data_IF_012679834562
#
_entry.id   IF_012679834562
#
_cell.length_a   1.000
_cell.length_b   1.000
_cell.length_c   1.000
_cell.angle_alpha   90.00
_cell.angle_beta   90.00
_cell.angle_gamma   90.00
#
_symmetry.space_group_name_H-M   'P 1'
#
loop_
_entity.id
_entity.type
_entity.pdbx_description
1 polymer ?
#
# COMPACT_ATOMS: atom_id res chain seq x y z
N UNK A 1 -4.94 7.02 -22.46
CA UNK A 1 -3.66 6.46 -21.34
C UNK A 1 -3.53 5.11 -21.35
N UNK A 2 -2.71 4.63 -21.34
CA UNK A 2 -1.96 3.22 -21.42
C UNK A 2 -2.13 2.87 -20.26
N UNK A 3 -2.71 2.03 -18.90
CA UNK A 3 -2.69 1.97 -18.02
C UNK A 3 -1.25 0.75 -17.81
N UNK A 4 -0.45 1.37 -17.21
CA UNK A 4 0.44 0.29 -17.02
C UNK A 4 0.55 -0.69 -15.51
N UNK A 5 0.64 -1.58 -15.53
CA UNK A 5 1.08 -2.19 -13.95
C UNK A 5 1.96 -2.00 -13.41
N UNK A 6 1.55 -2.02 -11.85
CA UNK A 6 3.15 -1.90 -11.09
C UNK A 6 3.31 -3.32 -10.15
N UNK A 7 4.35 -3.44 -10.42
CA UNK A 7 4.67 -4.89 -10.07
C UNK A 7 5.57 -4.93 -8.48
N UNK A 8 4.89 -5.94 -7.78
CA UNK A 8 6.33 -6.04 -6.31
C UNK A 8 6.97 -7.13 -6.94
N UNK A 9 8.12 -6.72 -6.81
CA UNK A 9 9.61 -7.83 -6.76
C UNK A 9 9.76 -8.29 -5.70
N UNK A 10 9.09 -9.15 -5.61
CA UNK A 10 9.76 -9.88 -4.04
C UNK A 10 11.15 -10.59 -5.01
N UNK A 11 12.55 -10.66 -4.02
CA UNK A 11 13.77 -11.31 -4.81
C UNK A 11 13.62 -12.15 -5.80
N UNK A 12 13.26 -12.77 -5.92
CA UNK A 12 13.55 -13.99 -7.85
C UNK A 12 13.35 -13.83 -8.92
N UNK A 13 14.35 -12.51 -9.03
CA UNK A 13 15.32 -12.04 -10.65
C UNK A 13 16.49 -12.62 -10.44
N UNK A 14 17.47 -13.82 -10.73
CA UNK A 14 17.94 -14.43 -11.43
C UNK A 14 18.68 -13.88 -12.76
N UNK A 15 20.47 -13.55 -11.90
CA UNK A 15 20.93 -12.79 -13.17
C UNK A 15 20.87 -13.60 -14.66
N UNK A 16 19.69 -13.20 -15.69
CA UNK A 16 20.27 -13.61 -16.73
C UNK A 16 18.50 -13.56 -17.34
N UNK A 17 17.48 -13.53 -16.27
CA UNK A 17 15.90 -13.91 -17.29
C UNK A 17 15.80 -11.87 -17.45
N UNK A 18 15.50 -11.87 -18.69
CA UNK A 18 15.23 -10.96 -19.27
C UNK A 18 13.62 -9.90 -18.93
N UNK A 19 13.84 -9.53 -17.83
CA UNK A 19 12.25 -9.23 -17.50
C UNK A 19 11.97 -7.90 -18.72
N UNK A 20 10.40 -8.39 -18.91
CA UNK A 20 9.75 -7.72 -19.56
C UNK A 20 9.58 -6.58 -19.28
N UNK A 21 10.55 -5.46 -19.53
CA UNK A 21 10.74 -3.90 -19.66
C UNK A 21 9.60 -3.21 -20.02
N UNK A 22 8.83 -3.66 -21.17
CA UNK A 22 8.43 -2.99 -22.38
C UNK A 22 6.89 -2.46 -21.52
N UNK A 23 6.61 -3.87 -20.53
CA UNK A 23 4.95 -4.18 -19.78
C UNK A 23 5.00 -3.58 -18.17
N UNK A 24 6.52 -3.07 -17.43
CA UNK A 24 6.34 -2.61 -16.26
C UNK A 24 6.74 -1.32 -16.18
N UNK A 25 5.74 -0.03 -15.96
CA UNK A 25 6.28 1.33 -15.81
C UNK A 25 6.38 1.56 -14.24
N UNK A 26 6.60 0.83 -13.45
CA UNK A 26 6.95 0.85 -11.76
C UNK A 26 7.32 -0.30 -10.87
N UNK A 27 8.35 -0.69 -9.84
CA UNK A 27 8.61 -1.50 -8.90
C UNK A 27 8.85 -1.02 -7.88
N UNK A 28 7.72 -1.74 -6.81
CA UNK A 28 7.94 -1.53 -5.63
C UNK A 28 9.25 -2.38 -4.72
N UNK A 29 10.11 -2.05 -4.16
CA UNK A 29 11.30 -2.45 -3.74
C UNK A 29 10.99 -2.36 -2.21
N UNK A 30 11.60 -3.79 -1.73
CA UNK A 30 12.22 -3.34 -0.32
C UNK A 30 12.18 -2.87 0.45
N UNK A 31 13.05 -2.08 1.61
CA UNK A 31 14.01 -1.07 2.22
C UNK A 31 15.23 -1.49 1.76
N UNK A 32 15.84 -2.81 2.11
CA UNK A 32 16.94 -3.92 2.14
C UNK A 32 17.29 -3.48 0.55
N UNK A 33 16.22 -4.05 -0.37
CA UNK A 33 16.19 -3.83 -1.80
C UNK A 33 16.83 -2.29 -2.28
N UNK A 34 16.41 -1.25 -1.92
CA UNK A 34 16.31 -0.23 -2.13
C UNK A 34 17.85 0.51 -1.89
N UNK A 35 18.24 0.31 -0.10
CA UNK A 35 19.17 0.60 0.28
C UNK A 35 20.69 -0.04 0.05
N UNK A 36 20.39 -1.24 0.56
CA UNK A 36 21.61 -2.55 0.53
C UNK A 36 21.46 -2.83 -1.05
N UNK A 37 21.20 -2.82 -2.12
CA UNK A 37 21.29 -3.28 -3.34
C UNK A 37 21.40 -2.41 -4.33
N UNK A 38 20.73 -1.36 -3.75
CA UNK A 38 21.34 -0.05 -4.72
C UNK A 38 20.23 -0.37 -6.38
N UNK A 39 19.06 -1.06 -6.13
CA UNK A 39 18.46 -1.11 -7.43
C UNK A 39 18.31 -0.19 -8.11
N UNK A 40 17.27 1.04 -7.56
CA UNK A 40 17.09 2.01 -8.06
C UNK A 40 17.92 2.99 -9.36
N UNK A 41 18.73 2.73 -8.98
CA UNK A 41 19.36 3.47 -10.17
C UNK A 41 19.38 2.45 -11.41
N UNK A 42 19.88 1.34 -11.45
CA UNK A 42 19.67 0.32 -12.60
C UNK A 42 18.00 0.76 -12.85
N UNK A 43 16.97 0.30 -12.20
CA UNK A 43 15.71 0.86 -12.70
C UNK A 43 15.77 1.75 -13.65
N UNK A 44 16.04 2.52 -13.27
CA UNK A 44 15.79 4.45 -13.30
C UNK A 44 16.56 4.27 -15.00
N UNK A 45 17.57 3.60 -15.30
CA UNK A 45 18.46 3.79 -16.43
C UNK A 45 17.12 2.67 -17.60
N UNK A 46 16.58 1.93 -17.01
CA UNK A 46 15.69 1.07 -17.86
C UNK A 46 14.17 2.05 -17.95
N UNK A 47 13.83 2.84 -17.71
CA UNK A 47 13.37 3.57 -17.88
C UNK A 47 11.42 3.63 -17.00
N UNK A 48 12.23 2.81 -15.47
CA UNK A 48 11.05 1.76 -14.95
C UNK A 48 11.65 2.61 -13.01
N UNK A 49 10.05 3.14 -12.82
CA UNK A 49 9.91 3.79 -11.85
C UNK A 49 9.96 3.32 -10.50
N UNK A 50 11.09 2.96 -9.46
CA UNK A 50 11.73 2.83 -8.24
C UNK A 50 10.63 3.19 -7.53
N UNK A 51 9.68 2.54 -6.95
CA UNK A 51 9.21 2.57 -5.02
C UNK A 51 9.85 1.93 -4.20
N UNK A 52 9.31 2.06 -3.32
CA UNK A 52 9.46 1.55 -1.72
C UNK A 52 8.60 1.12 -1.06
N UNK A 53 8.24 -0.17 -0.31
CA UNK A 53 6.94 -0.63 0.73
C UNK A 53 7.32 0.46 1.83
N UNK A 54 6.70 0.97 2.47
CA UNK A 54 6.49 2.12 3.82
C UNK A 54 6.23 1.50 5.06
N UNK A 55 4.92 0.49 4.26
CA UNK A 55 4.24 -0.20 5.80
C UNK A 55 5.32 -1.53 6.43
N UNK A 56 5.28 -1.39 7.74
CA UNK A 56 5.95 -2.38 9.04
C UNK A 56 5.37 -3.43 8.98
N UNK A 57 5.19 -3.87 10.32
CA UNK A 57 4.60 -5.39 10.88
C UNK A 57 3.20 -5.10 10.88
N UNK A 58 1.99 -6.04 11.36
CA UNK A 58 0.91 -6.43 11.60
C UNK A 58 0.69 -6.72 13.18
N UNK A 59 0.13 -5.94 13.56
CA UNK A 59 -0.51 -5.93 15.29
C UNK A 59 -1.76 -6.63 15.51
N UNK A 60 -1.94 -7.58 16.02
CA UNK A 60 -3.52 -7.52 16.35
C UNK A 60 -4.00 -6.19 16.83
N UNK A 61 -5.45 -6.12 16.47
CA UNK A 61 -6.49 -5.02 16.84
C UNK A 61 -7.19 -5.34 18.34
N UNK A 62 -6.74 -4.68 18.84
CA UNK A 62 -7.48 -4.29 20.55
C UNK A 62 -9.01 -5.17 20.49
N UNK A 63 -9.31 -6.04 21.14
CA UNK A 63 -10.71 -6.35 21.13
C UNK A 63 -11.08 -7.16 20.10
N UNK A 64 -10.01 -7.56 19.18
CA UNK A 64 -10.35 -8.73 17.84
C UNK A 64 -9.02 -9.78 17.63
N UNK A 65 -9.41 -10.66 17.43
CA UNK A 65 -8.79 -12.29 17.46
C UNK A 65 -8.48 -11.88 15.60
N UNK A 66 -9.32 -11.46 14.87
CA UNK A 66 -8.76 -11.52 12.93
C UNK A 66 -8.77 -10.20 12.45
N UNK A 67 -8.34 -9.52 13.24
CA UNK A 67 -8.24 -8.26 12.63
C UNK A 67 -6.82 -6.98 13.03
N UNK A 68 -6.39 -6.36 12.54
CA UNK A 68 -5.22 -6.28 12.27
C UNK A 68 -4.32 -4.48 12.49
N UNK A 69 -3.79 -4.18 12.71
CA UNK A 69 -3.50 -2.86 12.73
C UNK A 69 -1.87 -2.78 12.02
N UNK A 70 -1.55 -2.05 11.21
CA UNK A 70 0.04 -1.74 10.88
C UNK A 70 0.94 -1.20 11.33
N UNK A 71 1.78 -1.24 11.37
CA UNK A 71 3.14 -0.37 11.81
C UNK A 71 3.49 0.40 11.18
N UNK A 72 4.90 1.64 11.28
CA UNK A 72 5.32 2.28 9.97
C UNK A 72 5.48 3.47 10.29
N UNK A 73 4.32 4.26 10.81
CA UNK A 73 4.15 5.72 10.82
C UNK A 73 5.26 6.26 11.96
N UNK A 74 5.96 5.81 12.63
CA UNK A 74 6.83 5.96 13.54
C UNK A 74 8.14 6.39 12.61
N UNK A 75 8.43 7.70 12.66
CA UNK A 75 10.26 8.00 12.35
C UNK A 75 9.93 7.79 10.73
N UNK A 76 8.24 7.41 10.23
CA UNK A 76 8.50 7.81 8.63
C UNK A 76 8.42 8.74 7.87
N UNK A 77 8.43 9.72 7.98
CA UNK A 77 8.81 10.85 7.02
C UNK A 77 10.59 11.11 6.97
N UNK A 78 11.41 10.50 7.81
CA UNK A 78 13.01 10.27 7.85
C UNK A 78 12.85 9.36 6.64
N UNK A 79 12.51 8.51 7.08
CA UNK A 79 12.60 7.17 6.47
C UNK A 79 12.29 7.19 4.71
N UNK A 80 11.57 7.79 4.44
CA UNK A 80 10.76 8.33 3.36
C UNK A 80 11.47 9.04 2.54
N UNK A 81 12.04 10.23 3.59
CA UNK A 81 13.05 11.46 3.11
C UNK A 81 14.27 10.63 2.03
N UNK A 82 14.88 9.50 3.24
CA UNK A 82 15.89 8.81 2.90
C UNK A 82 15.68 7.85 1.41
N UNK A 83 14.37 7.06 1.29
CA UNK A 83 14.55 6.05 0.56
C UNK A 83 14.85 6.98 -0.82
N UNK A 84 13.41 8.40 -0.77
CA UNK A 84 13.60 9.68 -1.78
C UNK A 84 14.96 10.01 -2.03
N UNK A 85 16.10 9.87 -1.58
CA UNK A 85 17.78 10.57 -1.43
C UNK A 85 18.11 9.08 -2.32
N UNK A 86 17.58 7.71 -2.08
CA UNK A 86 18.26 6.51 -2.67
C UNK A 86 17.45 6.71 -4.34
N UNK A 87 16.52 7.51 -4.33
CA UNK A 87 16.34 6.91 -6.25
C UNK A 87 14.62 6.75 -5.95
N UNK A 88 13.81 6.51 -4.78
CA UNK A 88 12.56 6.44 -4.94
C UNK A 88 11.48 7.51 -5.64
N UNK A 89 10.56 6.97 -6.37
CA UNK A 89 9.69 8.23 -6.88
C UNK A 89 8.28 8.17 -5.99
N UNK A 90 7.84 7.07 -5.68
CA UNK A 90 7.00 6.63 -4.72
C UNK A 90 7.33 5.52 -3.52
N UNK A 91 5.59 5.33 -2.59
CA UNK A 91 6.02 4.59 -1.65
C UNK A 91 4.49 3.77 -1.58
N UNK A 92 4.57 2.63 -1.14
CA UNK A 92 3.47 2.44 -1.10
C UNK A 92 3.39 1.51 0.39
N UNK A 93 2.01 1.75 0.99
CA UNK A 93 1.28 1.28 2.20
C UNK A 93 0.20 -0.23 2.55
N UNK A 94 0.54 -1.14 2.79
CA UNK A 94 -0.55 -1.92 2.35
C UNK A 94 -1.48 -1.77 3.91
N UNK A 95 -2.71 -2.18 4.21
CA UNK A 95 -3.42 -2.15 5.29
C UNK A 95 -4.35 -3.50 4.52
N UNK A 96 -4.27 -4.78 5.29
CA UNK A 96 -5.39 -5.87 5.61
C UNK A 96 -7.00 -5.20 6.33
N UNK A 97 -7.76 -5.45 5.30
CA UNK A 97 -9.61 -5.44 5.33
C UNK A 97 -9.97 -7.02 6.05
N UNK A 98 -10.10 -7.66 7.38
CA UNK A 98 -10.77 -8.60 7.26
C UNK A 98 -12.42 -8.64 6.61
N UNK A 99 -12.71 -9.60 5.75
CA UNK A 99 -14.32 -9.23 5.56
C UNK A 99 -14.56 -10.52 5.65
N UNK A 100 -15.97 -10.52 6.39
CA UNK A 100 -16.74 -11.98 6.54
C UNK A 100 -17.61 -11.79 6.20
N UNK A 101 -18.75 -12.49 6.37
CA UNK A 101 -20.23 -12.67 6.20
C UNK A 101 -21.06 -11.57 7.05
N UNK A 102 -21.71 -11.02 6.91
CA UNK A 102 -22.34 -9.39 7.37
C UNK A 102 -22.69 -10.21 8.67
N UNK A 103 -23.46 -11.38 9.06
CA UNK A 103 -23.62 -12.48 9.98
C UNK A 103 -22.57 -12.16 11.71
N UNK A 104 -21.09 -12.21 10.89
CA UNK A 104 -19.81 -12.20 11.60
C UNK A 104 -19.71 -11.10 11.95
N UNK A 105 -19.35 -9.93 10.81
CA UNK A 105 -19.59 -8.36 11.04
C UNK A 105 -18.13 -7.61 10.77
N UNK A 106 -17.50 -8.86 10.57
CA UNK A 106 -16.15 -8.18 9.78
C UNK A 106 -15.87 -7.51 8.62
N UNK A 107 -15.24 -6.25 8.63
CA UNK A 107 -14.56 -5.37 9.37
C UNK A 107 -15.18 -4.77 10.25
N UNK A 108 -14.75 -4.74 11.71
CA UNK A 108 -15.63 -3.65 12.84
C UNK A 108 -15.49 -2.46 12.27
N UNK A 109 -16.16 -1.41 12.50
CA UNK A 109 -16.51 -0.12 12.45
C UNK A 109 -14.74 0.62 12.57
N UNK A 110 -14.97 0.46 14.16
CA UNK A 110 -13.23 0.93 14.72
C UNK A 110 -11.85 0.54 13.77
N UNK A 111 -12.14 -0.87 13.36
CA UNK A 111 -10.90 -1.30 12.82
C UNK A 111 -11.07 -0.52 10.65
N UNK A 112 -11.97 -0.59 10.27
CA UNK A 112 -12.01 0.37 9.20
C UNK A 112 -11.65 1.83 9.83
N UNK A 113 -12.42 2.44 10.54
CA UNK A 113 -11.73 4.00 10.54
C UNK A 113 -10.16 4.20 10.86
N UNK A 114 -9.80 2.89 11.99
CA UNK A 114 -8.44 3.10 12.24
C UNK A 114 -7.64 3.00 11.17
N UNK A 115 -7.76 2.30 10.17
CA UNK A 115 -7.29 1.93 8.47
C UNK A 115 -6.87 2.71 8.02
N UNK A 116 -8.24 3.54 7.80
CA UNK A 116 -8.44 4.28 7.05
C UNK A 116 -7.53 5.88 7.40
N UNK A 117 -7.93 6.28 8.90
CA UNK A 117 -6.93 6.72 9.50
C UNK A 117 -5.34 6.83 9.19
N UNK A 118 -4.93 5.70 9.43
CA UNK A 118 -3.26 5.41 9.32
C UNK A 118 -3.13 5.14 7.46
N UNK A 119 -3.57 4.79 6.89
CA UNK A 119 -3.53 5.23 5.19
C UNK A 119 -3.31 6.73 5.09
N UNK A 120 -4.20 7.55 5.38
CA UNK A 120 -4.10 9.09 5.40
C UNK A 120 -2.81 9.74 5.74
N UNK A 121 -2.77 9.51 7.56
CA UNK A 121 -1.74 9.74 7.95
C UNK A 121 -0.29 9.84 7.04
N UNK A 122 -0.84 8.30 6.99
CA UNK A 122 0.61 7.99 5.66
C UNK A 122 0.83 8.62 4.22
N UNK A 123 -0.17 8.58 3.80
CA UNK A 123 -0.10 9.40 2.70
C UNK A 123 0.09 10.92 2.72
N UNK A 124 0.04 11.55 3.28
CA UNK A 124 0.19 12.79 3.89
C UNK A 124 2.03 13.18 4.32
N UNK A 125 2.27 11.85 5.08
CA UNK A 125 3.50 12.46 5.55
C UNK A 125 4.73 11.62 4.34
N UNK A 126 3.48 10.51 3.18
CA UNK A 126 5.02 10.58 1.96
C UNK A 126 4.99 12.00 1.06
N UNK A 127 3.94 12.33 1.10
CA UNK A 127 3.65 13.73 -0.25
C UNK A 127 4.09 14.53 0.72
N UNK A 128 4.66 14.96 1.89
CA UNK A 128 5.81 16.02 2.46
C UNK A 128 7.14 15.43 2.36
N UNK A 129 7.13 14.01 2.15
CA UNK A 129 8.70 13.83 1.78
C UNK A 129 8.75 13.51 0.29
N UNK A 130 7.81 14.15 -0.69
CA UNK A 130 8.07 14.27 -1.94
C UNK A 130 8.03 13.18 -2.90
N UNK A 131 6.87 11.68 -2.12
CA UNK A 131 7.21 10.75 -3.26
C UNK A 131 5.49 10.82 -3.44
N UNK A 132 4.99 10.02 -4.25
CA UNK A 132 3.62 10.36 -5.00
C UNK A 132 3.07 8.56 -3.62
N UNK A 133 1.89 8.90 -2.67
CA UNK A 133 1.54 7.71 -2.11
C UNK A 133 0.87 6.76 -2.80
N UNK A 134 0.84 5.40 -2.83
CA UNK A 134 0.25 4.16 -3.10
C UNK A 134 -0.48 3.87 -1.89
N UNK A 135 -1.85 3.69 -1.66
CA UNK A 135 -2.24 3.26 -0.51
C UNK A 135 -3.07 2.18 -1.03
N UNK A 136 -2.63 0.93 0.20
CA UNK A 136 -3.28 -0.12 -0.97
C UNK A 136 -4.62 -0.63 0.70
N UNK A 137 -5.54 -0.37 0.71
CA UNK A 137 -6.59 -1.38 1.26
C UNK A 137 -7.19 -2.50 0.66
N UNK A 138 -6.43 -3.38 1.50
CA UNK A 138 -6.46 -4.83 1.04
C UNK A 138 -7.26 -5.93 1.88
N UNK A 139 -8.82 -5.97 1.09
CA UNK A 139 -9.57 -6.55 1.31
C UNK A 139 -9.67 -8.08 1.73
N UNK A 140 -9.52 -8.67 2.38
CA UNK A 140 -9.35 -9.80 2.84
C UNK A 140 -10.65 -10.82 3.33
N UNK A 141 -11.41 -11.64 2.39
CA UNK A 141 -12.47 -11.98 2.22
C UNK A 141 -12.49 -13.51 2.35
N UNK A 142 -13.14 -14.13 3.81
CA UNK A 142 -13.19 -15.20 4.48
C UNK A 142 -14.28 -16.56 3.33
N UNK A 143 -14.47 -17.94 3.40
CA UNK A 143 -15.03 -18.24 2.82
C UNK A 143 -16.96 -18.07 2.61
N UNK A 144 -17.11 -17.25 4.15
CA UNK A 144 -18.15 -17.19 3.88
C UNK A 144 -18.98 -15.65 3.37
N UNK A 145 -17.82 -15.11 3.03
CA UNK A 145 -18.16 -13.60 2.49
C UNK A 145 -18.47 -13.76 1.03
N UNK A 146 -19.46 -13.45 0.26
CA UNK A 146 -19.67 -13.28 -0.88
C UNK A 146 -19.38 -12.00 -1.83
N UNK A 147 -19.28 -11.88 -2.97
CA UNK A 147 -19.08 -10.76 -3.44
C UNK A 147 -19.64 -9.33 -3.58
N UNK A 148 -21.13 -9.51 -2.80
CA UNK A 148 -22.12 -8.17 -2.88
C UNK A 148 -21.17 -7.62 -1.54
N UNK A 149 -21.22 -8.72 -0.42
CA UNK A 149 -19.90 -8.17 0.78
C UNK A 149 -18.99 -7.64 0.49
N UNK A 150 -17.79 -8.19 0.01
CA UNK A 150 -16.51 -7.80 -0.30
C UNK A 150 -16.77 -6.80 -0.98
N UNK A 151 -17.83 -5.97 -1.70
CA UNK A 151 -17.79 -4.73 -2.86
C UNK A 151 -18.44 -3.70 -1.71
N UNK A 152 -19.50 -3.84 -0.66
CA UNK A 152 -19.57 -3.11 -0.02
C UNK A 152 -18.54 -2.80 1.04
N UNK A 153 -17.36 -3.31 1.53
CA UNK A 153 -16.87 -3.49 2.55
C UNK A 153 -15.58 -2.62 2.18
N UNK A 154 -15.57 -2.79 0.82
CA UNK A 154 -14.59 -1.86 -0.35
C UNK A 154 -15.01 -0.66 -0.59
N UNK A 155 -15.86 -0.28 -0.83
CA UNK A 155 -16.64 0.62 -1.25
C UNK A 155 -16.62 1.66 0.08
N UNK A 156 -16.88 0.92 1.47
CA UNK A 156 -16.76 1.58 2.38
C UNK A 156 -15.50 2.19 2.71
N UNK A 157 -14.82 0.98 2.86
CA UNK A 157 -13.26 1.09 2.97
C UNK A 157 -13.03 2.47 1.84
N UNK A 158 -12.79 2.51 0.99
CA UNK A 158 -12.08 3.56 -0.21
C UNK A 158 -12.91 4.77 0.25
N UNK A 159 -14.23 4.82 0.60
CA UNK A 159 -15.09 6.07 0.84
C UNK A 159 -14.27 6.81 2.44
N UNK A 160 -14.16 6.03 2.92
CA UNK A 160 -13.48 6.69 4.49
C UNK A 160 -11.98 6.97 4.72
N UNK A 161 -11.16 6.28 3.52
CA UNK A 161 -9.73 6.59 3.12
C UNK A 161 -9.69 7.75 2.22
N UNK A 162 -10.62 8.11 1.19
CA UNK A 162 -10.60 9.79 0.77
C UNK A 162 -11.15 10.48 1.83
N UNK A 163 -12.54 10.26 2.40
CA UNK A 163 -12.76 10.98 3.65
C UNK A 163 -11.55 11.74 4.78
N UNK A 164 -10.89 10.84 4.93
CA UNK A 164 -9.39 10.67 5.91
C UNK A 164 -8.32 11.59 5.32
N UNK A 165 -8.25 11.39 3.86
CA UNK A 165 -7.02 11.93 2.84
C UNK A 165 -7.51 13.22 3.13
N UNK A 166 -8.88 14.00 2.90
CA UNK A 166 -9.27 15.28 2.64
C UNK A 166 -8.89 16.10 3.83
N UNK A 167 -9.07 15.20 5.13
CA UNK A 167 -9.04 16.05 6.61
C UNK A 167 -7.69 16.09 6.76
N UNK A 168 -6.44 15.74 6.31
CA UNK A 168 -5.16 15.64 6.41
C UNK A 168 -4.61 16.33 4.81
N UNK A 169 -5.01 17.09 4.47
CA UNK A 169 -4.89 17.93 3.23
C UNK A 169 -3.91 17.14 2.45
N UNK A 170 -4.28 15.51 1.97
CA UNK A 170 -3.67 15.24 1.05
C UNK A 170 -4.13 15.45 -0.13
N UNK A 171 -2.98 15.77 -1.40
CA UNK A 171 -3.20 15.89 -2.91
C UNK A 171 -4.31 14.53 -2.95
N UNK A 172 -5.36 14.66 -4.20
CA UNK A 172 -6.28 13.64 -4.59
C UNK A 172 -5.24 12.91 -5.85
N UNK A 173 -4.74 14.44 -6.48
CA UNK A 173 -4.14 13.51 -7.97
C UNK A 173 -2.91 13.60 -7.78
N UNK A 174 -1.93 13.54 -7.03
CA UNK A 174 -1.29 13.56 -6.12
C UNK A 174 -1.33 12.04 -5.68
N UNK A 175 -1.91 10.74 -5.44
CA UNK A 175 -1.72 9.59 -4.75
C UNK A 175 -2.88 8.72 -5.91
N UNK A 176 -2.28 7.47 -5.33
CA UNK A 176 -2.86 6.07 -5.90
C UNK A 176 -3.49 5.41 -5.05
N UNK A 177 -4.49 4.42 -5.83
CA UNK A 177 -5.57 3.66 -4.99
C UNK A 177 -5.22 2.57 -5.07
N UNK A 178 -4.45 1.11 -4.88
CA UNK A 178 -4.84 -0.19 -5.25
C UNK A 178 -5.47 -0.24 -4.06
N UNK A 179 -7.01 -0.85 -4.77
CA UNK A 179 -7.94 -1.77 -4.09
C UNK A 179 -7.75 -3.24 -4.87
N UNK A 180 -7.33 -4.13 -3.41
CA UNK A 180 -6.71 -5.49 -3.76
C UNK A 180 -8.22 -6.54 -3.16
N UNK A 181 -8.59 -6.97 -3.62
CA UNK A 181 -9.35 -8.47 -3.20
C UNK A 181 -8.76 -9.91 -3.13
N UNK A 182 -8.41 -10.66 -1.94
CA UNK A 182 -7.78 -11.95 -2.07
C UNK A 182 -8.67 -12.77 -1.41
N UNK A 183 -8.85 -14.13 -1.40
CA UNK A 183 -9.31 -14.83 -0.54
C UNK A 183 -8.72 -15.75 0.39
N UNK A 184 -8.80 -15.63 1.74
CA UNK A 184 -8.01 -16.40 2.80
C UNK A 184 -8.25 -17.55 2.42
#
# INVERSE_FOLDING_TARGET
MKHCPVVSLQSQCSPGTNCPVEYISGVILYPETLFDFKLAPLLSEKGIIPGVRANGELRPFPSSTSEFIVEGLDGLLSKLQASRIAGARFSKFRVPIACTSAAQGLPTQASLEMQAETLAQYAAISQQAGLVPIVEPDVEFSADADLARSTEVHHKAVSLIYARCLMHGVLLEGKVVLGTMRRC
#
